data_IF_481559287924
#
_entry.id   IF_481559287924
#
_cell.length_a   1.000
_cell.length_b   1.000
_cell.length_c   1.000
_cell.angle_alpha   90.00
_cell.angle_beta   90.00
_cell.angle_gamma   90.00
#
_symmetry.space_group_name_H-M   'P 1'
#
loop_
_entity.id
_entity.type
_entity.pdbx_description
1 polymer ?
#
# COMPACT_ATOMS: atom_id res chain seq x y z
N UNK A 1 -25.43 25.45 -8.98
CA UNK A 1 -25.62 24.33 -8.01
C UNK A 1 -24.82 23.08 -8.31
N UNK A 2 -23.32 23.13 -9.26
CA UNK A 2 -22.31 22.16 -9.31
C UNK A 2 -21.65 21.20 -7.82
N UNK A 3 -22.30 22.46 -6.40
CA UNK A 3 -21.52 21.65 -5.09
C UNK A 3 -22.19 20.76 -4.47
N UNK A 4 -23.50 20.07 -5.18
CA UNK A 4 -24.48 19.30 -4.38
C UNK A 4 -24.41 17.97 -5.18
N UNK A 5 -23.30 17.93 -6.54
CA UNK A 5 -23.51 16.65 -7.34
C UNK A 5 -21.75 16.14 -6.71
N UNK A 6 -20.88 17.35 -6.22
CA UNK A 6 -19.82 16.64 -5.29
C UNK A 6 -20.02 16.26 -4.03
N UNK A 7 -20.56 15.73 -3.37
CA UNK A 7 -21.31 15.52 -1.97
C UNK A 7 -19.47 14.85 -1.90
N UNK A 8 -18.92 15.46 -0.76
CA UNK A 8 -17.73 14.46 -0.58
C UNK A 8 -18.03 13.43 0.58
N UNK A 9 -18.47 12.13 0.49
CA UNK A 9 -19.12 11.25 0.95
C UNK A 9 -18.31 11.29 2.13
N UNK A 10 -18.70 12.14 3.40
CA UNK A 10 -18.54 12.26 4.44
C UNK A 10 -18.12 10.60 5.37
N UNK A 11 -16.39 10.59 5.54
CA UNK A 11 -16.12 9.73 6.17
C UNK A 11 -15.09 9.13 5.65
N UNK A 12 -14.42 9.65 4.49
CA UNK A 12 -13.28 8.52 3.21
C UNK A 12 -11.80 9.08 4.71
N UNK A 13 -11.71 10.06 4.57
CA UNK A 13 -10.74 10.58 5.76
C UNK A 13 -10.44 9.74 7.41
N UNK A 14 -11.76 9.03 7.65
CA UNK A 14 -11.86 8.55 8.64
C UNK A 14 -11.33 7.36 9.06
N UNK A 15 -11.68 6.55 7.33
CA UNK A 15 -11.47 5.08 6.79
C UNK A 15 -10.12 4.76 6.54
N UNK A 16 -9.03 5.79 5.73
CA UNK A 16 -7.92 5.81 5.55
C UNK A 16 -7.13 6.02 6.56
N UNK A 17 -7.53 6.53 7.71
CA UNK A 17 -6.77 6.98 8.94
C UNK A 17 -6.47 5.48 9.65
N UNK A 18 -7.90 4.56 9.63
CA UNK A 18 -8.17 3.38 9.99
C UNK A 18 -7.40 2.36 9.68
N UNK A 19 -6.90 2.63 8.04
CA UNK A 19 -6.40 1.81 7.58
C UNK A 19 -4.81 1.83 7.52
N UNK A 20 -4.57 3.16 7.84
CA UNK A 20 -3.25 3.49 7.86
C UNK A 20 -2.80 2.96 9.38
N UNK A 21 -3.75 2.87 10.66
CA UNK A 21 -3.13 2.39 11.58
C UNK A 21 -2.99 0.99 11.33
N UNK A 22 -3.88 0.24 10.82
CA UNK A 22 -4.03 -1.19 10.63
C UNK A 22 -2.97 -1.75 9.85
N UNK A 23 -2.18 -1.34 8.90
CA UNK A 23 -0.76 -1.46 8.29
C UNK A 23 0.38 -1.08 9.02
N UNK A 24 0.28 -0.29 10.08
CA UNK A 24 1.21 0.28 11.04
C UNK A 24 1.36 -1.37 12.26
N UNK A 25 0.56 -1.57 12.41
CA UNK A 25 0.19 -2.61 13.19
C UNK A 25 0.21 -4.32 12.77
N UNK A 26 0.08 -4.15 10.84
CA UNK A 26 0.51 -5.10 10.20
C UNK A 26 2.34 -5.21 9.99
N UNK A 27 3.24 -4.52 10.68
CA UNK A 27 4.05 -3.89 10.23
C UNK A 27 4.60 -3.34 8.96
N UNK A 28 4.26 -3.14 8.52
CA UNK A 28 4.36 -1.79 7.09
C UNK A 28 4.84 -0.70 7.62
N UNK A 29 5.86 -0.48 7.08
CA UNK A 29 6.04 0.91 7.48
C UNK A 29 5.41 2.46 6.60
N UNK A 30 4.78 2.73 7.87
CA UNK A 30 4.10 4.30 7.34
C UNK A 30 4.38 5.32 7.58
N UNK A 31 4.42 6.52 7.23
CA UNK A 31 4.19 7.70 7.76
C UNK A 31 3.52 8.35 9.09
N UNK A 32 3.89 9.07 9.35
CA UNK A 32 2.95 9.32 11.04
C UNK A 32 1.95 10.05 10.07
N UNK A 33 0.36 9.54 10.42
CA UNK A 33 -0.55 10.02 10.01
C UNK A 33 -1.15 10.09 10.87
N UNK A 34 -2.44 11.46 10.81
CA UNK A 34 -3.06 11.70 11.94
C UNK A 34 -4.64 12.28 11.00
N UNK A 35 -5.67 12.53 11.99
CA UNK A 35 -7.22 12.90 11.82
C UNK A 35 -6.65 14.49 11.54
N UNK A 36 -7.07 15.44 10.88
CA UNK A 36 -7.83 16.78 11.23
C UNK A 36 -8.81 17.03 11.02
N UNK A 37 -9.20 17.61 12.10
CA UNK A 37 -11.18 18.59 12.04
C UNK A 37 -10.94 19.68 11.59
N UNK A 38 -11.75 19.84 10.50
CA UNK A 38 -12.00 21.21 9.87
C UNK A 38 -13.65 21.25 9.67
N UNK A 39 -14.40 22.48 10.00
CA UNK A 39 -15.68 22.78 9.19
C UNK A 39 -16.71 21.37 9.69
N UNK A 40 -16.38 20.62 10.33
CA UNK A 40 -17.57 19.24 11.05
C UNK A 40 -17.21 18.17 10.16
N UNK A 41 -15.46 18.30 9.50
CA UNK A 41 -15.18 17.42 8.40
C UNK A 41 -13.68 16.91 9.27
N UNK A 42 -13.66 15.63 8.78
CA UNK A 42 -11.83 14.41 9.72
C UNK A 42 -11.47 14.31 8.07
N UNK A 43 -10.57 15.14 8.12
CA UNK A 43 -9.68 14.80 6.92
C UNK A 43 -8.26 14.11 7.40
N UNK A 44 -7.83 13.15 6.43
CA UNK A 44 -6.83 12.39 6.65
C UNK A 44 -5.61 12.88 6.16
N UNK A 45 -4.36 12.96 6.98
CA UNK A 45 -3.00 14.06 7.20
C UNK A 45 -2.04 13.08 6.98
N UNK A 46 -1.31 12.77 6.28
CA UNK A 46 -0.14 12.14 6.14
C UNK A 46 1.02 12.90 6.38
N UNK A 47 2.23 12.67 7.14
CA UNK A 47 3.53 13.79 6.86
C UNK A 47 3.81 12.98 5.47
N UNK A 48 4.67 13.87 4.96
CA UNK A 48 5.65 13.77 3.77
C UNK A 48 6.77 12.90 3.99
N UNK A 49 6.95 12.31 3.79
CA UNK A 49 8.32 10.80 3.56
C UNK A 49 9.35 11.36 2.74
N UNK A 50 9.19 12.36 1.49
CA UNK A 50 9.40 12.91 0.72
C UNK A 50 10.40 13.81 1.14
N UNK A 51 10.28 14.41 2.62
CA UNK A 51 10.99 15.29 2.99
C UNK A 51 11.63 15.50 4.38
N UNK A 52 13.24 15.93 4.28
CA UNK A 52 13.68 15.32 6.03
C UNK A 52 13.06 16.28 7.10
N UNK A 53 13.37 16.20 8.36
CA UNK A 53 12.97 17.21 9.12
C UNK A 53 13.35 18.42 9.63
N UNK A 54 14.68 19.03 8.70
CA UNK A 54 15.00 20.28 8.04
C UNK A 54 14.03 21.15 7.21
N UNK A 55 13.13 19.63 6.58
CA UNK A 55 12.27 20.63 5.13
C UNK A 55 13.38 20.07 3.69
N UNK A 56 14.34 19.76 3.60
CA UNK A 56 14.99 19.42 2.08
C UNK A 56 14.01 18.10 1.57
N UNK A 57 13.64 18.71 0.55
CA UNK A 57 13.20 17.63 -0.67
C UNK A 57 14.50 16.46 -0.63
N UNK A 58 14.18 15.07 -0.63
CA UNK A 58 14.45 13.93 -1.17
C UNK A 58 13.77 13.24 -2.55
N UNK A 59 14.84 13.03 -3.46
CA UNK A 59 14.39 12.87 -4.80
C UNK A 59 13.32 11.31 -4.77
N UNK A 60 12.16 11.67 -5.44
CA UNK A 60 11.62 10.54 -5.01
C UNK A 60 10.89 9.80 -6.69
N UNK A 61 11.00 8.60 -6.83
CA UNK A 61 10.50 8.09 -7.90
C UNK A 61 9.38 7.17 -7.59
N UNK A 62 8.63 6.66 -8.36
CA UNK A 62 7.29 5.95 -8.23
C UNK A 62 8.37 4.44 -8.45
N UNK A 63 7.20 3.24 -9.05
CA UNK A 63 8.39 2.12 -9.59
C UNK A 63 7.55 2.47 -11.48
N UNK A 64 6.65 2.91 -11.37
CA UNK A 64 5.98 3.12 -12.88
C UNK A 64 7.48 4.02 -13.59
N UNK A 65 7.91 5.47 -12.93
CA UNK A 65 8.74 5.98 -12.90
C UNK A 65 10.47 5.32 -13.47
N UNK A 66 10.80 4.29 -12.20
CA UNK A 66 11.93 4.14 -12.86
C UNK A 66 11.96 3.10 -13.62
N UNK A 67 10.83 2.15 -13.65
CA UNK A 67 10.88 0.79 -14.68
C UNK A 67 10.40 1.53 -16.13
N UNK A 68 9.72 2.67 -16.14
CA UNK A 68 9.19 3.21 -17.16
C UNK A 68 7.54 2.53 -17.91
N UNK A 69 7.00 2.18 -16.70
CA UNK A 69 6.15 1.73 -16.74
C UNK A 69 4.38 2.59 -17.08
N UNK A 70 3.75 2.02 -17.97
CA UNK A 70 2.22 2.66 -18.08
C UNK A 70 1.18 2.47 -17.09
N UNK A 71 0.97 3.21 -16.47
CA UNK A 71 -0.03 2.89 -15.23
C UNK A 71 -1.57 3.00 -15.73
N UNK A 72 -1.40 3.43 -16.53
CA UNK A 72 -2.94 2.95 -16.93
C UNK A 72 -3.45 1.53 -17.84
N UNK A 73 -2.07 0.82 -17.98
CA UNK A 73 -1.66 -0.62 -18.50
C UNK A 73 -2.26 -1.57 -17.07
N UNK A 74 -3.55 -1.64 -16.79
CA UNK A 74 -4.35 -2.32 -15.19
C UNK A 74 -3.68 -3.72 -15.90
N UNK A 75 -3.32 -4.69 -15.41
CA UNK A 75 -2.74 -5.84 -15.11
C UNK A 75 -1.98 -6.29 -16.17
N UNK A 76 -0.95 -5.26 -16.44
CA UNK A 76 -0.06 -5.18 -17.46
C UNK A 76 1.76 -5.69 -16.53
N UNK A 77 1.62 -5.58 -15.14
CA UNK A 77 2.71 -5.80 -14.48
C UNK A 77 2.96 -6.49 -12.83
N UNK A 78 3.37 -6.71 -12.11
CA UNK A 78 3.53 -7.99 -11.10
C UNK A 78 3.75 -7.34 -10.21
N UNK A 79 3.20 -7.99 -8.75
CA UNK A 79 4.37 -7.37 -7.17
C UNK A 79 5.79 -8.42 -7.49
N UNK A 80 6.18 -8.89 -8.42
CA UNK A 80 7.42 -9.45 -8.61
C UNK A 80 8.52 -8.51 -9.13
N UNK A 81 7.44 -7.93 -9.91
CA UNK A 81 8.70 -6.73 -10.99
C UNK A 81 9.18 -5.81 -10.10
N UNK A 82 8.06 -5.24 -9.03
CA UNK A 82 8.74 -4.59 -7.64
C UNK A 82 9.80 -5.39 -6.58
N UNK A 83 9.50 -6.11 -6.47
CA UNK A 83 10.55 -7.02 -6.10
C UNK A 83 12.27 -7.18 -6.45
N UNK A 84 12.19 -7.40 -8.42
CA UNK A 84 12.96 -7.24 -8.86
C UNK A 84 13.68 -5.79 -8.95
N UNK A 85 12.87 -4.86 -9.16
CA UNK A 85 13.54 -3.53 -8.31
C UNK A 85 14.20 -3.31 -7.45
N UNK A 86 13.68 -3.69 -6.41
CA UNK A 86 14.21 -3.63 -5.14
C UNK A 86 15.51 -4.45 -4.98
N UNK A 87 15.76 -5.51 -5.84
CA UNK A 87 17.19 -6.09 -5.91
C UNK A 87 17.79 -5.41 -6.32
N UNK A 88 17.49 -4.97 -7.83
CA UNK A 88 18.60 -3.92 -8.90
C UNK A 88 19.01 -2.71 -8.42
N UNK A 89 18.32 -2.09 -7.02
CA UNK A 89 18.73 -1.16 -6.59
C UNK A 89 19.56 -1.42 -5.27
N UNK A 90 19.68 -3.17 -5.48
CA UNK A 90 20.89 -3.11 -4.34
C UNK A 90 20.21 -2.99 -2.80
N UNK A 91 18.76 -2.68 -2.40
CA UNK A 91 18.38 -2.65 -0.73
C UNK A 91 18.22 -3.59 -0.63
N UNK A 92 18.24 -3.43 1.01
CA UNK A 92 18.27 -4.24 1.61
C UNK A 92 17.23 -5.40 1.59
N UNK A 93 16.92 -6.56 2.79
CA UNK A 93 16.60 -7.65 2.50
C UNK A 93 14.93 -7.11 3.22
N UNK A 94 15.46 -6.35 4.12
CA UNK A 94 14.35 -5.60 4.79
C UNK A 94 13.05 -5.28 4.37
N UNK A 95 13.56 -4.40 2.88
CA UNK A 95 12.83 -3.87 1.85
C UNK A 95 11.94 -4.77 0.98
N UNK A 96 12.26 -6.07 0.74
CA UNK A 96 11.61 -6.82 0.54
C UNK A 96 10.42 -7.37 0.90
N UNK A 97 10.99 -8.03 2.44
CA UNK A 97 9.49 -8.31 3.58
C UNK A 97 9.27 -7.19 3.70
N UNK A 98 9.59 -5.48 3.73
CA UNK A 98 8.43 -4.66 3.39
C UNK A 98 7.32 -4.74 2.55
N UNK A 99 7.81 -5.22 1.08
CA UNK A 99 7.12 -5.07 -0.24
C UNK A 99 6.17 -6.38 -0.27
N UNK A 100 6.75 -7.38 0.56
CA UNK A 100 5.92 -8.41 0.27
C UNK A 100 4.90 -8.08 1.52
N UNK A 101 4.52 -7.79 2.43
CA UNK A 101 3.83 -6.98 3.72
C UNK A 101 2.81 -6.63 3.08
N UNK A 102 3.00 -5.43 2.59
CA UNK A 102 2.13 -4.64 1.55
C UNK A 102 1.84 -5.32 0.22
N UNK A 103 1.99 -6.27 -0.22
CA UNK A 103 1.14 -6.69 -1.48
C UNK A 103 0.36 -7.72 -0.59
N UNK A 104 0.50 -8.47 0.71
CA UNK A 104 -0.21 -9.07 1.05
C UNK A 104 -1.58 -8.68 1.83
N UNK A 105 -1.09 -6.96 2.45
CA UNK A 105 -2.19 -6.17 3.01
C UNK A 105 -3.12 -5.68 2.04
N UNK A 106 -2.59 -5.18 0.81
CA UNK A 106 -3.57 -5.12 -0.14
C UNK A 106 -5.01 -6.05 -0.86
N UNK A 107 -3.94 -7.13 -0.71
CA UNK A 107 -5.08 -8.21 -1.76
C UNK A 107 -5.59 -8.77 -0.06
N UNK A 108 -5.33 -8.63 1.09
CA UNK A 108 -6.74 -9.45 2.36
C UNK A 108 -7.54 -7.62 2.42
N UNK A 109 -7.28 -6.51 2.33
CA UNK A 109 -7.91 -5.46 2.44
C UNK A 109 -8.45 -5.25 1.09
N UNK A 110 -8.63 -5.96 0.14
CA UNK A 110 -9.26 -5.56 -1.23
C UNK A 110 -8.93 -4.01 -1.61
N UNK A 111 -7.39 -3.61 -1.54
CA UNK A 111 -6.98 -2.27 -2.04
C UNK A 111 -6.89 -2.57 -3.89
N UNK A 112 -7.42 -2.67 -4.31
CA UNK A 112 -8.03 -3.14 -6.31
C UNK A 112 -7.12 -1.77 -6.82
N UNK A 113 -6.91 -0.79 -6.07
CA UNK A 113 -6.31 0.72 -6.72
C UNK A 113 -4.61 0.43 -6.25
N UNK A 114 -4.04 -0.46 -6.41
CA UNK A 114 -2.45 -0.80 -6.25
C UNK A 114 -2.20 -0.80 -7.12
N UNK A 115 -1.83 0.09 -8.04
CA UNK A 115 -0.87 0.83 -9.00
C UNK A 115 0.54 0.84 -8.98
N UNK A 116 1.08 0.60 -10.10
CA UNK A 116 2.90 0.44 -9.78
C UNK A 116 2.99 2.31 -9.54
N UNK A 117 2.50 3.26 -9.18
CA UNK A 117 2.62 4.57 -8.90
C UNK A 117 2.55 4.46 -7.22
N UNK A 118 1.57 3.73 -6.67
CA UNK A 118 1.71 3.32 -5.13
C UNK A 118 2.80 3.15 -4.09
N UNK A 119 3.86 2.76 -5.07
CA UNK A 119 5.45 1.87 -5.13
C UNK A 119 6.16 2.82 -5.34
N UNK A 120 7.28 3.63 -4.42
CA UNK A 120 8.02 4.52 -4.54
C UNK A 120 9.08 4.15 -4.18
N UNK A 121 10.20 5.21 -4.19
CA UNK A 121 11.53 4.66 -3.86
C UNK A 121 12.22 6.26 -3.68
N UNK A 122 12.93 6.46 -2.70
CA UNK A 122 13.73 7.80 -2.36
C UNK A 122 14.95 7.60 -2.36
N UNK A 123 15.46 8.43 -2.97
CA UNK A 123 17.17 8.48 -2.96
C UNK A 123 18.01 9.99 -2.38
N UNK A 124 18.55 9.44 -1.41
CA UNK A 124 19.52 10.82 -1.10
C UNK A 124 20.50 11.25 -1.55
N UNK A 125 21.08 12.48 -0.85
CA UNK A 125 22.04 13.43 -1.48
C UNK A 125 23.44 12.49 -1.64
N UNK A 126 23.74 11.60 -1.58
CA UNK A 126 25.18 10.63 -1.69
C UNK A 126 24.26 9.78 -3.12
N UNK A 127 23.54 9.77 -2.94
CA UNK A 127 23.14 8.47 -4.26
C UNK A 127 22.66 7.03 -3.61
N UNK A 128 22.25 7.50 -2.43
CA UNK A 128 21.48 5.89 -1.67
C UNK A 128 19.85 6.25 -1.66
N UNK A 129 19.58 4.70 -2.67
CA UNK A 129 18.38 4.63 -2.82
C UNK A 129 17.67 3.50 -1.30
N UNK A 130 16.46 3.70 -0.92
CA UNK A 130 15.88 2.99 0.20
C UNK A 130 14.49 3.03 -0.49
N UNK A 131 13.49 2.02 0.23
CA UNK A 131 11.72 1.95 -0.31
C UNK A 131 11.42 3.04 0.47
N UNK A 132 10.44 3.74 -0.15
CA UNK A 132 9.60 4.59 0.44
C UNK A 132 8.75 4.03 1.77
N UNK A 133 8.36 4.68 2.53
CA UNK A 133 7.10 4.28 3.21
C UNK A 133 5.95 3.67 2.38
N UNK A 134 4.89 3.54 2.86
CA UNK A 134 3.73 2.80 2.07
C UNK A 134 2.98 3.95 2.22
N UNK A 135 1.98 4.25 1.22
CA UNK A 135 0.91 5.30 0.86
C UNK A 135 0.25 4.79 0.27
N UNK A 136 -1.11 5.23 0.04
CA UNK A 136 -2.54 5.16 -0.25
C UNK A 136 -2.95 3.66 -0.32
N UNK A 137 -2.89 3.12 1.06
CA UNK A 137 -3.61 2.20 1.36
C UNK A 137 -4.68 1.91 2.06
N UNK A 138 -5.03 2.10 1.35
CA UNK A 138 -6.73 2.00 1.99
C UNK A 138 -7.86 0.77 0.70
N UNK A 139 -8.90 0.65 1.61
CA UNK A 139 -9.86 -0.21 0.63
C UNK A 139 -10.13 0.84 -0.41
N UNK A 140 -10.23 -0.25 -1.88
CA UNK A 140 -10.49 0.10 -2.85
C UNK A 140 -11.39 -1.06 -4.30
N UNK A 141 -12.37 -1.48 -3.81
CA UNK A 141 -13.25 -2.32 -4.69
C UNK A 141 -14.45 -2.01 -5.11
N UNK A 142 -14.33 -1.83 -6.41
CA UNK A 142 -15.63 -1.49 -7.32
C UNK A 142 -15.71 -2.50 -8.11
N UNK A 143 -16.99 -3.58 -7.81
CA UNK A 143 -16.90 -4.68 -8.87
C UNK A 143 -17.46 -3.76 -10.57
N UNK A 144 -18.03 -3.20 -10.45
CA UNK A 144 -18.57 -2.51 -11.63
C UNK A 144 -17.86 -1.49 -12.39
N UNK A 145 -16.41 -0.91 -11.05
CA UNK A 145 -15.40 -0.02 -11.62
C UNK A 145 -14.20 -0.65 -12.95
N UNK A 146 -14.17 0.17 -13.79
CA UNK A 146 -13.31 -0.35 -15.10
C UNK A 146 -11.80 -0.40 -14.39
N UNK A 147 -11.02 0.13 -13.34
CA UNK A 147 -10.20 -0.16 -12.72
C UNK A 147 -10.05 -1.24 -11.31
N UNK A 148 -11.11 -0.35 -10.34
CA UNK A 148 -10.70 -1.49 -9.56
C UNK A 148 -11.74 -2.78 -8.75
N UNK A 149 -12.06 -3.44 -10.18
CA UNK A 149 -12.90 -4.44 -9.75
C UNK A 149 -12.03 -5.97 -9.91
N UNK A 150 -10.72 -6.12 -10.02
CA UNK A 150 -9.50 -6.53 -9.44
C UNK A 150 -8.90 -6.05 -9.33
N UNK A 151 -7.29 -6.24 -8.87
CA UNK A 151 -6.08 -5.75 -8.63
C UNK A 151 -5.67 -5.39 -10.15
N UNK A 152 -4.87 -3.87 -10.06
CA UNK A 152 -3.98 -3.21 -10.47
C UNK A 152 -2.46 -3.94 -11.11
N UNK A 153 -1.93 -4.86 -10.04
CA UNK A 153 -0.85 -5.38 -10.22
C UNK A 153 -1.42 -6.86 -10.24
N UNK A 154 -0.75 -7.95 -10.71
CA UNK A 154 -0.89 -9.29 -10.92
C UNK A 154 0.31 -9.55 -9.17
N UNK A 155 0.04 -11.09 -9.13
CA UNK A 155 0.67 -12.03 -7.86
C UNK A 155 0.47 -13.26 -8.31
N UNK A 156 1.67 -14.06 -8.29
CA UNK A 156 1.73 -15.35 -8.88
C UNK A 156 0.66 -15.54 -10.10
N UNK A 157 0.83 -14.43 -10.69
CA UNK A 157 -0.07 -14.52 -12.10
C UNK A 157 -1.69 -14.12 -12.30
N UNK A 158 -1.76 -13.87 -11.31
CA UNK A 158 -3.24 -13.84 -10.80
C UNK A 158 -3.55 -11.91 -10.09
N UNK A 159 -4.69 -11.98 -10.46
CA UNK A 159 -5.60 -10.42 -10.26
C UNK A 159 -6.71 -10.94 -9.22
N UNK A 160 -6.91 -11.54 -8.52
CA UNK A 160 -8.13 -11.61 -8.08
C UNK A 160 -7.99 -13.88 -8.08
N UNK A 161 -9.41 -14.07 -6.78
CA UNK A 161 -9.44 -15.45 -6.26
C UNK A 161 -8.11 -15.80 -5.75
N UNK A 162 -7.07 -15.20 -4.86
CA UNK A 162 -5.57 -15.69 -4.43
C UNK A 162 -6.15 -16.29 -3.39
N UNK A 163 -5.38 -17.59 -3.37
CA UNK A 163 -5.22 -18.56 -1.90
C UNK A 163 -3.73 -18.01 -1.42
N UNK A 164 -3.99 -19.07 -0.21
CA UNK A 164 -2.71 -19.28 0.64
C UNK A 164 -1.02 -19.53 0.07
N UNK A 165 -1.66 -20.25 -0.82
CA UNK A 165 -0.30 -21.15 -1.68
C UNK A 165 0.14 -20.20 -2.89
N UNK A 166 -0.71 -18.93 -3.52
CA UNK A 166 0.00 -18.01 -4.50
C UNK A 166 0.80 -17.63 -3.23
N UNK A 167 -0.04 -16.88 -2.20
CA UNK A 167 1.04 -15.74 -0.67
C UNK A 167 2.27 -16.21 -0.38
N UNK A 168 1.90 -17.87 -0.54
CA UNK A 168 3.53 -18.67 -0.22
C UNK A 168 4.72 -18.65 -1.44
N UNK A 169 4.04 -18.42 -2.51
CA UNK A 169 4.63 -18.95 -3.92
C UNK A 169 5.04 -17.11 -3.95
N UNK A 170 4.72 -16.69 -3.79
CA UNK A 170 5.39 -15.32 -3.79
C UNK A 170 6.20 -15.17 -2.99
N UNK A 171 6.03 -15.45 -1.66
CA UNK A 171 6.92 -15.63 -0.17
C UNK A 171 8.08 -16.00 -0.87
N UNK A 172 8.19 -17.47 -1.99
CA UNK A 172 9.52 -18.03 -2.41
C UNK A 172 10.06 -17.09 -3.21
N UNK A 173 9.52 -16.31 -3.92
CA UNK A 173 9.84 -15.43 -5.16
C UNK A 173 10.77 -14.00 -4.52
N UNK A 174 10.14 -14.27 -3.41
CA UNK A 174 10.93 -13.15 -2.41
C UNK A 174 11.66 -13.60 -1.96
N UNK A 175 12.21 -14.97 -2.22
CA UNK A 175 13.50 -15.82 -0.99
C UNK A 175 13.53 -15.80 0.21
N UNK A 176 11.99 -16.25 0.74
CA UNK A 176 11.61 -16.61 2.18
C UNK A 176 11.51 -18.16 1.76
N UNK A 177 11.76 -18.48 2.76
CA UNK A 177 11.45 -20.42 3.49
C UNK A 177 9.64 -20.00 3.62
N UNK A 178 8.91 -21.13 3.01
CA UNK A 178 7.70 -21.57 3.12
C UNK A 178 7.13 -20.98 4.69
N UNK A 179 7.93 -21.50 5.42
CA UNK A 179 7.72 -21.18 7.10
C UNK A 179 7.61 -19.88 7.48
N UNK A 180 8.68 -18.69 6.91
CA UNK A 180 8.65 -17.58 7.12
C UNK A 180 7.73 -16.89 6.25
N UNK A 181 7.34 -17.42 4.77
CA UNK A 181 5.95 -16.64 4.03
C UNK A 181 5.00 -16.89 4.82
N UNK A 182 4.63 -18.53 5.08
CA UNK A 182 3.60 -18.40 6.32
C UNK A 182 3.46 -17.35 7.41
N UNK A 183 4.27 -17.25 8.19
CA UNK A 183 4.37 -16.22 9.40
C UNK A 183 4.49 -14.78 9.31
N UNK A 184 5.03 -14.65 8.17
CA UNK A 184 4.70 -13.26 7.57
C UNK A 184 3.29 -12.82 6.88
N UNK A 185 2.59 -13.83 6.09
CA UNK A 185 1.15 -13.53 6.10
C UNK A 185 0.00 -13.47 7.17
N UNK A 186 0.51 -14.49 8.30
CA UNK A 186 -0.19 -14.83 9.29
C UNK A 186 -0.52 -13.59 10.41
N UNK A 187 0.83 -13.00 10.42
CA UNK A 187 1.63 -11.61 11.14
C UNK A 187 0.25 -10.16 10.52
N UNK A 188 0.31 -9.90 8.60
CA UNK A 188 -0.12 -9.51 8.26
C UNK A 188 -1.57 -9.67 8.76
N UNK A 189 -2.01 -10.77 8.57
CA UNK A 189 -3.70 -10.57 8.18
C UNK A 189 -4.09 -10.75 9.80
N UNK A 190 -3.26 -10.62 10.91
CA UNK A 190 -3.64 -10.82 12.07
C UNK A 190 -4.60 -9.34 12.43
N UNK A 191 -3.92 -8.16 12.21
CA UNK A 191 -4.36 -6.65 12.08
C UNK A 191 -5.74 -6.53 11.42
N UNK A 192 -5.60 -7.40 10.00
CA UNK A 192 -6.90 -6.89 9.19
C UNK A 192 -8.18 -7.85 9.58
N UNK A 193 -7.98 -8.75 10.52
CA UNK A 193 -8.91 -9.49 11.19
C UNK A 193 -9.51 -8.51 12.42
N UNK A 194 -8.88 -7.57 12.51
CA UNK A 194 -9.47 -6.80 13.50
C UNK A 194 -10.37 -5.49 12.94
N UNK A 195 -10.40 -5.40 11.77
CA UNK A 195 -10.89 -4.35 10.81
C UNK A 195 -12.15 -3.50 11.91
N UNK A 196 -13.13 -4.19 11.93
CA UNK A 196 -14.18 -3.46 13.55
C UNK A 196 -13.04 -2.49 14.25
N UNK A 197 -12.67 -2.87 15.21
CA UNK A 197 -12.05 -2.19 16.19
C UNK A 197 -11.17 -1.07 15.67
N UNK A 198 -10.67 -1.05 14.56
CA UNK A 198 -9.70 -0.33 14.13
C UNK A 198 -10.96 1.26 13.63
N UNK A 199 -12.22 0.54 12.73
CA UNK A 199 -13.21 1.56 12.15
C UNK A 199 -13.81 2.28 13.68
N UNK A 200 -14.16 1.77 14.34
CA UNK A 200 -14.67 2.17 15.78
C UNK A 200 -13.52 3.30 16.62
N UNK A 201 -12.21 3.06 16.60
CA UNK A 201 -11.39 3.78 16.95
C UNK A 201 -11.45 5.25 16.19
N UNK A 202 -11.62 5.13 14.99
CA UNK A 202 -11.70 6.09 13.90
C UNK A 202 -12.71 6.61 14.10
N UNK A 203 -13.81 6.48 14.39
CA UNK A 203 -14.87 6.62 13.94
C UNK A 203 -15.82 6.83 12.99
N UNK A 204 -15.40 5.84 12.31
CA UNK A 204 -16.04 4.84 11.07
C UNK A 204 -17.52 4.47 11.47
N UNK A 205 -18.47 5.07 11.16
CA UNK A 205 -19.60 4.71 11.18
C UNK A 205 -20.23 3.78 10.09
N UNK A 206 -20.94 3.47 10.54
CA UNK A 206 -21.88 1.67 9.68
C UNK A 206 -22.92 2.75 8.92
#
# INVERSE_FOLDING_TARGET
NRDKELADPQGFGLIEYAFSRMAADAGIDMSECRLHQEGGRSHFMTRRFDRTSTGDKLHMQSLAAIRHFDFNAAGAYAYEQAIETIRRLGLPAVDIEQQFRRAIFNILIRNQDDHVKNIAFLMDRTGAWRLSPAYDVAYAYNPSGPWTRQHQMSLNGKRDDFDLEDLVAFGGYCGFSRRRALALVAETSAPVSAWRAYADDAGVYE
#
